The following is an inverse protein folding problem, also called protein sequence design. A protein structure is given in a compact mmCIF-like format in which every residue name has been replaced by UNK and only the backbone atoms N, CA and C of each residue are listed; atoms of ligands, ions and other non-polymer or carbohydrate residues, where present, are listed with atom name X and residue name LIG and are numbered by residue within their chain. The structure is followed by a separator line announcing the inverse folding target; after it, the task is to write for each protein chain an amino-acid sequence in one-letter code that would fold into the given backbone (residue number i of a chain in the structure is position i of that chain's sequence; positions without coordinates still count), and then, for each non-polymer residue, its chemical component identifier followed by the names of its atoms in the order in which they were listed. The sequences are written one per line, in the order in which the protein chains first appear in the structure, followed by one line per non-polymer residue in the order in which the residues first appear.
data_IF_305701230451
#
_entry.id   IF_305701230451
#
_cell.length_a   1.000
_cell.length_b   1.000
_cell.length_c   1.000
_cell.angle_alpha   90.00
_cell.angle_beta   90.00
_cell.angle_gamma   90.00
#
_symmetry.space_group_name_H-M   'P 1'
#
loop_
_entity.id
_entity.type
_entity.pdbx_description
1 polymer ?
#
# COMPACT_ATOMS: atom_id res chain seq x y z
N UNK A 1 -5.94 18.01 -28.88
CA UNK A 1 -6.37 17.00 -28.41
C UNK A 1 -5.56 15.92 -27.34
N UNK A 2 -5.82 15.40 -26.50
CA UNK A 2 -5.25 15.42 -25.17
C UNK A 2 -3.89 14.20 -25.11
N UNK A 3 -2.70 14.91 -25.03
CA UNK A 3 -1.66 14.17 -24.78
C UNK A 3 -1.04 14.04 -23.19
N UNK A 4 -0.17 12.91 -22.85
CA UNK A 4 0.78 13.14 -21.42
C UNK A 4 1.16 14.47 -21.13
N UNK A 5 0.93 14.13 -19.99
CA UNK A 5 1.61 15.90 -19.53
C UNK A 5 3.01 15.27 -18.64
N UNK A 6 3.41 14.22 -18.70
CA UNK A 6 4.72 13.66 -17.83
C UNK A 6 5.80 14.06 -19.36
N UNK A 7 6.78 14.84 -19.09
CA UNK A 7 7.90 14.86 -19.63
C UNK A 7 8.55 13.94 -20.43
N UNK A 8 8.66 14.47 -21.86
CA UNK A 8 9.18 13.09 -22.58
C UNK A 8 8.45 12.20 -22.66
N UNK A 9 7.14 11.97 -22.55
CA UNK A 9 6.44 10.74 -23.09
C UNK A 9 5.69 11.35 -23.84
N UNK A 10 5.81 10.16 -25.12
CA UNK A 10 5.48 10.39 -26.23
C UNK A 10 3.69 9.81 -26.67
N UNK A 11 3.56 9.24 -25.52
CA UNK A 11 2.03 8.85 -25.24
C UNK A 11 0.82 9.92 -25.98
N UNK A 12 0.15 9.63 -27.15
CA UNK A 12 -0.77 10.63 -27.44
C UNK A 12 -1.77 9.66 -27.96
N UNK A 13 -3.19 9.88 -27.16
CA UNK A 13 -4.25 9.18 -27.89
C UNK A 13 -4.46 8.82 -29.24
N UNK A 14 -4.02 8.76 -30.54
CA UNK A 14 -4.11 8.80 -32.04
C UNK A 14 -3.01 7.80 -32.12
N UNK A 15 -2.26 7.57 -31.37
CA UNK A 15 -0.96 7.14 -31.91
C UNK A 15 -0.47 5.68 -31.23
N UNK A 16 -1.81 5.48 -30.40
CA UNK A 16 -1.74 3.84 -29.91
C UNK A 16 -2.54 3.12 -30.32
N UNK A 17 -2.16 2.85 -31.86
CA UNK A 17 -2.41 1.52 -32.37
C UNK A 17 -2.61 0.37 -31.22
N UNK A 18 -2.48 0.24 -30.02
CA UNK A 18 -2.52 -0.38 -29.18
C UNK A 18 -4.20 0.12 -28.35
N UNK A 19 -4.80 -0.38 -28.22
CA UNK A 19 -6.00 -0.10 -27.16
C UNK A 19 -5.90 -0.34 -25.92
N UNK A 20 -4.58 -0.02 -25.30
CA UNK A 20 -4.65 0.07 -24.00
C UNK A 20 -4.04 0.69 -23.06
N UNK A 21 -3.80 1.91 -23.59
CA UNK A 21 -3.29 3.00 -22.93
C UNK A 21 -4.65 3.76 -22.49
N UNK A 22 -4.98 4.48 -21.49
CA UNK A 22 -5.68 5.01 -20.69
C UNK A 22 -5.16 6.60 -20.08
N UNK A 23 -6.05 7.40 -20.41
CA UNK A 23 -5.83 8.51 -19.96
C UNK A 23 -6.97 8.65 -19.05
N UNK A 24 -5.64 9.78 -17.51
CA UNK A 24 -6.33 9.92 -16.49
C UNK A 24 -6.21 11.40 -16.56
N UNK A 25 -7.11 11.63 -15.55
CA UNK A 25 -7.96 13.17 -15.02
C UNK A 25 -7.09 13.74 -14.02
N UNK A 26 -6.81 14.68 -13.58
CA UNK A 26 -6.12 15.05 -12.28
C UNK A 26 -7.37 14.85 -11.17
N UNK A 27 -6.88 14.16 -9.85
CA UNK A 27 -7.59 14.36 -9.17
C UNK A 27 -8.23 15.35 -8.60
N UNK A 28 -9.34 15.91 -7.84
CA UNK A 28 -9.88 17.45 -7.25
C UNK A 28 -9.31 17.06 -5.67
N UNK A 29 -9.03 16.10 -4.78
CA UNK A 29 -8.19 16.32 -3.70
C UNK A 29 -6.64 17.02 -3.68
N UNK A 30 -6.64 18.04 -3.11
CA UNK A 30 -5.26 18.88 -3.04
C UNK A 30 -4.44 18.09 -3.34
N UNK A 31 -4.37 17.10 -1.93
CA UNK A 31 -2.86 16.64 -1.57
C UNK A 31 -2.41 15.94 -2.90
N UNK A 32 -2.98 14.85 -3.04
CA UNK A 32 -2.95 14.09 -4.48
C UNK A 32 -3.07 14.86 -5.67
N UNK A 33 -3.49 16.08 -5.91
CA UNK A 33 -3.29 16.45 -7.09
C UNK A 33 -1.88 17.72 -6.80
N UNK A 34 -1.36 17.58 -5.83
CA UNK A 34 0.11 18.26 -5.47
C UNK A 34 1.12 17.39 -6.15
N UNK A 35 1.09 16.11 -5.53
CA UNK A 35 1.58 14.94 -6.00
C UNK A 35 2.16 14.76 -7.22
N UNK A 36 0.80 14.80 -8.28
CA UNK A 36 0.42 14.13 -9.16
C UNK A 36 1.28 15.70 -10.45
N UNK A 37 1.11 17.09 -9.88
CA UNK A 37 1.99 17.91 -10.36
C UNK A 37 3.53 18.14 -10.04
N UNK A 38 3.86 17.69 -8.94
CA UNK A 38 5.32 17.36 -8.83
C UNK A 38 5.92 15.80 -9.84
N UNK A 39 5.35 15.30 -10.03
CA UNK A 39 5.70 13.59 -10.40
C UNK A 39 5.63 14.70 -12.01
N UNK A 40 4.92 15.41 -12.51
CA UNK A 40 4.77 16.36 -13.94
C UNK A 40 6.56 16.92 -13.95
N UNK A 41 6.92 17.54 -12.79
CA UNK A 41 7.81 18.75 -13.42
C UNK A 41 7.44 20.03 -13.57
N UNK A 42 6.27 20.46 -13.68
CA UNK A 42 5.33 21.65 -13.56
C UNK A 42 5.44 22.77 -12.48
N UNK A 43 5.30 23.82 -12.46
CA UNK A 43 4.93 24.68 -11.30
C UNK A 43 3.38 25.23 -11.68
N UNK A 44 3.08 26.37 -10.50
CA UNK A 44 1.53 26.84 -10.23
C UNK A 44 0.67 27.46 -11.35
N UNK A 45 1.27 27.01 -12.57
CA UNK A 45 0.63 27.83 -13.82
C UNK A 45 0.03 26.75 -14.86
N UNK A 46 0.29 25.64 -14.31
CA UNK A 46 -0.39 24.62 -15.15
C UNK A 46 -1.81 24.03 -15.08
N UNK A 47 -2.14 24.03 -16.65
CA UNK A 47 -3.76 23.79 -16.50
C UNK A 47 -4.21 22.46 -16.39
N UNK A 48 -4.36 22.04 -14.95
CA UNK A 48 -4.74 20.80 -14.39
C UNK A 48 -6.40 19.92 -15.31
N UNK A 49 -6.90 20.85 -15.34
CA UNK A 49 -8.44 20.67 -15.80
C UNK A 49 -8.02 19.93 -17.24
N UNK A 50 -7.57 20.20 -18.20
CA UNK A 50 -7.04 19.70 -19.27
C UNK A 50 -6.17 18.72 -19.66
N UNK A 51 -5.08 18.67 -18.36
CA UNK A 51 -4.27 18.09 -18.46
C UNK A 51 -4.74 16.68 -18.22
N UNK A 52 -3.96 15.77 -19.01
CA UNK A 52 -4.32 14.25 -18.75
C UNK A 52 -2.44 13.52 -18.41
N UNK A 53 -2.75 12.43 -17.84
CA UNK A 53 -1.45 11.05 -17.93
C UNK A 53 -2.19 9.96 -18.15
N UNK A 54 -1.04 9.44 -18.65
CA UNK A 54 -1.20 8.08 -19.30
C UNK A 54 -1.29 7.11 -18.08
N UNK A 55 -2.01 5.48 -18.59
CA UNK A 55 -1.68 4.22 -17.53
C UNK A 55 -0.18 4.07 -17.64
N UNK A 56 0.88 3.99 -18.30
CA UNK A 56 2.03 3.45 -17.98
C UNK A 56 2.73 4.69 -16.82
N UNK A 57 2.68 5.10 -16.69
CA UNK A 57 3.18 6.15 -15.09
C UNK A 57 2.48 5.41 -13.85
N UNK A 58 1.48 4.82 -13.73
CA UNK A 58 0.86 4.50 -12.83
C UNK A 58 1.18 2.95 -12.73
N UNK A 59 1.39 2.40 -11.42
CA UNK A 59 1.77 0.36 -10.88
C UNK A 59 0.08 0.44 -11.71
N UNK A 60 0.65 -1.20 -11.87
CA UNK A 60 -0.62 -2.36 -12.44
C UNK A 60 -1.84 -2.33 -10.79
N UNK A 61 -1.10 -2.70 -9.89
CA UNK A 61 -2.01 -2.53 -8.50
C UNK A 61 -2.44 -1.19 -8.46
N UNK A 62 -2.28 -0.01 -8.91
CA UNK A 62 -3.26 1.30 -8.97
C UNK A 62 -4.64 1.16 -9.39
N UNK A 63 -5.05 0.45 -10.21
CA UNK A 63 -5.87 0.58 -11.16
C UNK A 63 -7.02 -1.04 -10.23
N UNK A 64 -8.42 -0.14 -10.42
CA UNK A 64 -9.45 -1.04 -10.36
C UNK A 64 -10.89 -1.11 -11.31
N UNK A 65 -11.28 -2.62 -11.73
CA UNK A 65 -12.31 -2.10 -12.05
C UNK A 65 -13.19 -1.42 -11.86
N UNK A 66 -13.90 -1.09 -11.99
CA UNK A 66 -15.72 -0.23 -11.34
C UNK A 66 -16.46 -0.40 -12.71
N UNK A 67 -17.48 -0.71 -12.46
CA UNK A 67 -18.89 -0.54 -12.85
C UNK A 67 -19.39 1.03 -13.02
N UNK A 68 -19.64 1.48 -13.98
CA UNK A 68 -20.51 2.85 -13.99
C UNK A 68 -21.84 2.32 -14.13
N UNK A 69 -22.39 3.57 -13.60
CA UNK A 69 -24.05 3.87 -13.51
C UNK A 69 -23.92 3.50 -14.86
N UNK A 70 -25.36 3.14 -15.17
CA UNK A 70 -26.59 3.21 -16.38
C UNK A 70 -26.80 4.64 -16.42
N UNK A 71 -26.37 5.47 -17.90
CA UNK A 71 -26.72 6.65 -18.25
C UNK A 71 -28.16 6.94 -18.42
N UNK A 72 -29.02 6.23 -18.61
CA UNK A 72 -30.17 5.72 -19.40
C UNK A 72 -30.28 4.46 -19.77
N UNK A 73 -31.51 4.33 -19.79
CA UNK A 73 -32.15 2.67 -20.34
C UNK A 73 -31.88 2.03 -21.23
N UNK A 74 -31.16 3.01 -22.26
CA UNK A 74 -30.35 2.25 -23.54
C UNK A 74 -28.80 2.39 -22.86
N UNK A 75 -28.35 2.41 -22.66
CA UNK A 75 -26.83 2.91 -22.43
C UNK A 75 -27.02 2.03 -21.23
N UNK A 76 -26.29 0.61 -20.96
CA UNK A 76 -25.98 -0.59 -20.03
C UNK A 76 -24.93 0.14 -19.14
N UNK A 77 -24.72 -0.28 -18.31
CA UNK A 77 -23.33 -0.01 -16.89
C UNK A 77 -22.38 -0.70 -17.98
N UNK A 78 -20.70 0.26 -18.11
CA UNK A 78 -19.82 -0.73 -18.67
C UNK A 78 -19.03 -1.01 -17.16
N UNK A 79 -17.96 -1.60 -17.37
CA UNK A 79 -16.80 -1.68 -16.72
C UNK A 79 -15.80 -1.07 -16.87
N UNK A 80 -15.56 0.08 -16.22
CA UNK A 80 -14.04 0.42 -16.72
C UNK A 80 -12.93 0.27 -15.52
N UNK A 81 -11.60 0.56 -15.99
CA UNK A 81 -10.53 1.08 -15.13
C UNK A 81 -10.17 2.01 -14.96
N UNK A 82 -10.47 2.04 -13.95
CA UNK A 82 -10.54 3.17 -13.27
C UNK A 82 -8.74 3.51 -12.08
N UNK A 83 -8.54 4.51 -11.51
CA UNK A 83 -7.18 4.48 -10.27
C UNK A 83 -7.98 4.56 -9.22
N UNK A 84 -7.25 3.78 -8.32
CA UNK A 84 -7.77 3.83 -7.14
C UNK A 84 -7.43 5.20 -6.04
N UNK A 85 -8.47 6.00 -5.22
CA UNK A 85 -8.30 6.79 -4.54
C UNK A 85 -6.48 6.62 -4.10
N UNK A 86 -6.07 8.26 -4.09
CA UNK A 86 -4.88 8.42 -3.61
C UNK A 86 -3.43 7.71 -4.39
N UNK A 87 -3.71 7.29 -6.00
CA UNK A 87 -2.94 6.58 -6.78
C UNK A 87 -2.45 7.78 -7.34
N UNK A 88 -1.10 7.98 -7.00
CA UNK A 88 0.23 8.65 -7.72
C UNK A 88 0.58 8.16 -9.19
N UNK A 89 1.33 9.00 -9.93
CA UNK A 89 2.16 8.63 -11.08
C UNK A 89 3.23 8.24 -10.06
N UNK A 90 4.13 7.35 -10.41
CA UNK A 90 5.36 6.87 -10.08
C UNK A 90 6.46 6.23 -10.94
N UNK A 91 5.87 5.63 -12.11
CA UNK A 91 6.48 5.01 -13.01
C UNK A 91 7.07 6.30 -14.24
N UNK A 92 8.60 6.03 -14.83
CA UNK A 92 8.79 6.72 -15.62
C UNK A 92 8.34 7.94 -15.74
N UNK A 93 8.63 8.64 -14.86
CA UNK A 93 8.45 10.53 -14.40
C UNK A 93 9.31 10.94 -15.35
N UNK A 94 10.28 10.39 -15.35
CA UNK A 94 11.81 11.09 -16.39
C UNK A 94 12.29 10.13 -17.54
N UNK A 95 11.82 10.56 -18.82
CA UNK A 95 11.91 9.87 -19.86
C UNK A 95 13.40 10.56 -20.51
N UNK A 96 14.31 9.79 -20.56
CA UNK A 96 15.39 10.26 -21.20
C UNK A 96 15.24 10.55 -22.88
N UNK A 97 15.93 11.55 -23.18
CA UNK A 97 15.73 12.01 -24.72
C UNK A 97 16.55 10.97 -25.89
N UNK A 98 15.95 10.57 -26.20
CA UNK A 98 16.29 9.48 -27.34
C UNK A 98 16.95 10.55 -28.37
N UNK A 99 17.97 10.76 -28.40
CA UNK A 99 18.82 11.52 -29.41
C UNK A 99 18.94 10.98 -30.97
N UNK A 100 18.54 11.47 -31.58
CA UNK A 100 18.16 10.74 -33.15
C UNK A 100 19.67 11.11 -33.38
N UNK A 101 20.76 9.95 -33.17
CA UNK A 101 22.03 10.11 -34.15
C UNK A 101 21.30 9.95 -35.57
N UNK A 102 21.40 10.57 -36.36
CA UNK A 102 21.59 10.70 -38.04
C UNK A 102 23.01 10.55 -37.36
N UNK A 103 23.98 9.67 -38.15
CA UNK A 103 25.26 9.81 -38.33
C UNK A 103 25.55 8.81 -39.22
N UNK A 104 25.77 8.93 -40.37
CA UNK A 104 26.09 8.54 -41.90
C UNK A 104 26.63 7.63 -41.92
N UNK A 105 26.39 6.16 -42.65
CA UNK A 105 27.56 5.31 -42.86
C UNK A 105 28.38 6.06 -43.40
N UNK A 106 29.46 5.94 -43.12
CA UNK A 106 30.70 5.71 -43.97
C UNK A 106 31.21 4.69 -43.56
N UNK A 107 30.90 3.46 -44.80
CA UNK A 107 31.99 2.36 -45.24
C UNK A 107 33.41 2.96 -45.26
N UNK A 108 34.23 2.05 -44.47
CA UNK A 108 35.81 1.67 -44.98
C UNK A 108 36.45 0.84 -44.13
N UNK A 109 36.59 0.13 -45.43
CA UNK A 109 37.44 -1.23 -44.38
C UNK A 109 39.04 -0.97 -44.15
N UNK A 110 39.54 -2.04 -43.82
CA UNK A 110 40.98 -2.63 -43.21
C UNK A 110 41.88 -1.68 -43.27
N UNK A 111 42.82 -2.47 -42.02
CA UNK A 111 43.99 -3.29 -41.76
C UNK A 111 44.42 -3.98 -40.66
N UNK A 112 44.02 -4.86 -40.72
CA UNK A 112 45.24 -6.20 -39.75
C UNK A 112 46.97 -5.91 -40.65
N UNK A 113 48.22 -5.51 -39.94
CA UNK A 113 48.79 -6.08 -40.26
C UNK A 113 49.88 -6.26 -39.24
N UNK A 114 50.31 -7.73 -38.68
CA UNK A 114 51.01 -8.03 -37.64
C UNK A 114 52.46 -6.84 -37.37
N UNK A 115 53.01 -6.96 -36.10
CA UNK A 115 54.26 -7.92 -35.73
C UNK A 115 54.84 -7.02 -34.72
N UNK A 116 54.94 -8.05 -33.53
CA UNK A 116 55.73 -7.78 -32.27
C UNK A 116 56.89 -7.46 -32.19
N UNK A 117 56.93 -6.25 -31.57
CA UNK A 117 58.69 -6.20 -30.61
C UNK A 117 58.27 -4.94 -29.81
N UNK A 118 58.75 -5.41 -28.69
CA UNK A 118 58.75 -4.58 -27.26
C UNK A 118 60.04 -3.71 -27.38
N UNK A 119 59.54 -2.13 -27.19
CA UNK A 119 60.32 -1.20 -26.57
C UNK A 119 59.28 -0.28 -25.57
N UNK A 120 60.00 -0.27 -24.40
CA UNK A 120 59.89 0.55 -23.27
C UNK A 120 59.25 2.21 -23.98
N UNK A 121 58.04 2.64 -23.93
CA UNK A 121 57.84 3.49 -24.37
C UNK A 121 56.80 4.15 -22.89
N UNK A 122 57.39 5.47 -21.89
CA UNK A 122 56.79 5.75 -21.10
C UNK A 122 55.86 6.73 -21.68
N UNK A 123 54.42 6.65 -22.02
CA UNK A 123 53.54 6.95 -22.87
C UNK A 123 52.95 7.54 -21.14
N UNK A 124 53.56 9.09 -21.45
CA UNK A 124 52.35 10.24 -20.92
C UNK A 124 51.23 9.85 -21.27
N UNK A 125 50.17 9.87 -20.25
CA UNK A 125 48.74 9.51 -20.98
C UNK A 125 48.38 11.09 -21.38
N UNK A 126 48.34 11.22 -22.89
CA UNK A 126 47.89 12.56 -22.93
C UNK A 126 46.51 12.50 -22.48
N UNK A 127 46.36 13.52 -21.60
CA UNK A 127 45.21 13.99 -21.02
C UNK A 127 44.37 14.05 -22.34
N UNK A 128 43.97 13.91 -23.07
CA UNK A 128 42.39 13.75 -24.34
C UNK A 128 41.40 14.13 -23.28
N UNK A 129 40.89 15.44 -22.83
CA UNK A 129 39.74 15.74 -22.35
C UNK A 129 38.85 14.98 -23.28
N UNK A 130 38.52 14.06 -23.88
CA UNK A 130 37.79 13.41 -23.88
C UNK A 130 36.31 13.53 -22.32
N UNK A 131 35.23 13.79 -22.07
CA UNK A 131 34.25 13.57 -21.59
C UNK A 131 33.64 12.46 -21.11
N UNK A 132 34.59 11.40 -21.67
CA UNK A 132 33.82 10.05 -21.62
C UNK A 132 34.85 9.43 -19.89
N UNK A 133 34.26 9.10 -19.32
CA UNK A 133 34.57 8.88 -18.10
C UNK A 133 35.55 7.74 -18.14
N UNK A 134 36.57 7.10 -17.41
CA UNK A 134 36.99 6.12 -17.68
C UNK A 134 36.03 4.87 -16.57
N UNK A 135 36.51 3.80 -17.40
CA UNK A 135 35.57 2.82 -16.54
C UNK A 135 35.93 2.53 -15.17
N UNK A 136 36.57 2.41 -14.47
CA UNK A 136 36.79 2.49 -13.20
C UNK A 136 36.04 3.74 -12.75
N UNK A 137 35.95 4.73 -12.94
CA UNK A 137 35.07 5.61 -12.14
C UNK A 137 33.59 5.65 -13.04
N UNK A 138 33.28 4.57 -14.04
CA UNK A 138 31.99 4.34 -14.40
C UNK A 138 31.20 3.04 -13.12
N UNK A 139 32.30 2.62 -12.68
CA UNK A 139 31.85 1.44 -11.94
C UNK A 139 31.87 2.15 -10.72
N UNK A 140 32.73 2.93 -10.26
CA UNK A 140 32.46 3.57 -9.01
C UNK A 140 30.59 4.49 -8.64
N UNK A 141 30.92 5.20 -9.96
CA UNK A 141 29.96 5.97 -9.97
C UNK A 141 28.47 4.72 -10.20
N UNK A 142 28.22 4.22 -10.70
CA UNK A 142 27.53 2.35 -10.75
C UNK A 142 26.84 1.58 -9.52
N UNK A 143 28.47 2.02 -9.16
CA UNK A 143 28.13 1.50 -6.89
C UNK A 143 27.15 2.23 -6.14
N UNK A 144 28.21 3.91 -6.15
CA UNK A 144 27.42 4.84 -5.45
C UNK A 144 26.06 4.91 -5.23
N UNK A 145 25.39 4.64 -7.12
CA UNK A 145 24.05 5.33 -7.12
C UNK A 145 23.25 3.81 -6.69
N UNK A 146 23.64 2.32 -6.90
CA UNK A 146 23.41 1.28 -6.08
C UNK A 146 23.06 1.59 -4.61
N UNK A 147 24.15 2.15 -4.02
CA UNK A 147 23.71 2.14 -2.56
C UNK A 147 22.94 3.19 -2.35
N UNK A 148 22.58 4.52 -3.20
CA UNK A 148 22.02 5.12 -2.51
C UNK A 148 20.36 4.59 -2.97
N UNK A 149 20.42 3.64 -3.92
CA UNK A 149 18.99 3.18 -4.21
C UNK A 149 18.45 2.17 -3.17
N UNK A 150 18.96 1.13 -2.97
CA UNK A 150 19.12 0.57 -1.36
C UNK A 150 19.14 1.23 -0.40
N UNK A 151 19.75 2.59 -0.06
CA UNK A 151 19.48 3.46 1.15
C UNK A 151 18.00 3.99 1.06
N UNK A 152 17.38 4.54 -0.14
CA UNK A 152 16.21 4.73 -0.34
C UNK A 152 14.99 4.08 -0.25
N UNK A 153 15.41 2.78 -0.65
CA UNK A 153 14.26 1.53 -0.85
C UNK A 153 14.17 0.88 0.76
N UNK A 154 15.31 0.62 1.58
CA UNK A 154 15.53 0.21 3.20
C UNK A 154 14.74 1.60 3.76
N UNK A 155 14.97 3.01 3.44
CA UNK A 155 14.14 4.08 4.02
C UNK A 155 12.54 4.56 4.16
N UNK A 156 12.08 3.75 2.57
CA UNK A 156 10.52 3.62 2.48
C UNK A 156 10.20 2.48 3.28
N UNK A 157 10.53 1.15 2.80
CA UNK A 157 10.01 0.17 3.64
C UNK A 157 9.73 0.35 5.23
N UNK A 158 11.18 0.98 5.90
CA UNK A 158 10.65 1.00 7.29
C UNK A 158 9.81 2.20 7.80
N UNK A 159 9.66 3.38 6.99
CA UNK A 159 8.77 4.28 7.12
C UNK A 159 7.06 3.57 6.93
N UNK A 160 7.03 2.82 6.12
CA UNK A 160 5.52 1.97 5.51
C UNK A 160 5.40 1.13 6.76
N UNK A 161 6.18 0.66 7.30
CA UNK A 161 6.37 -0.19 8.41
C UNK A 161 5.68 0.46 9.55
N UNK A 162 7.13 1.56 9.77
CA UNK A 162 6.68 1.85 11.04
C UNK A 162 4.98 2.64 10.99
N UNK A 163 4.35 3.38 9.76
CA UNK A 163 3.02 3.62 9.76
C UNK A 163 2.31 2.86 10.06
N UNK A 164 2.24 1.46 9.64
CA UNK A 164 1.60 0.07 10.33
C UNK A 164 1.82 0.25 11.24
N UNK A 165 2.33 0.04 11.78
CA UNK A 165 2.57 -0.48 13.30
C UNK A 165 2.26 0.84 14.40
N UNK A 166 2.06 1.79 13.62
CA UNK A 166 1.42 2.77 14.49
C UNK A 166 -0.21 3.12 13.95
N UNK A 167 -0.24 2.89 13.16
CA UNK A 167 -2.17 2.79 12.76
C UNK A 167 -2.53 1.33 13.56
N UNK A 168 -1.85 0.54 13.79
CA UNK A 168 -2.24 -1.02 14.66
C UNK A 168 -2.37 -0.62 16.13
N UNK A 169 -1.40 0.08 16.98
CA UNK A 169 -1.14 0.78 18.29
C UNK A 169 -2.27 1.52 18.24
N UNK A 170 -2.54 2.27 17.54
CA UNK A 170 -3.80 3.63 17.61
C UNK A 170 -5.16 2.70 17.99
N UNK A 171 -5.30 1.84 16.81
CA UNK A 171 -6.62 0.81 16.68
C UNK A 171 -6.80 0.24 17.73
N UNK A 172 -6.01 -0.50 18.48
CA UNK A 172 -5.60 -0.99 19.42
C UNK A 172 -6.11 -0.36 21.14
N UNK A 173 -5.64 0.57 21.21
CA UNK A 173 -5.48 1.73 22.28
C UNK A 173 -7.31 2.36 22.21
N UNK A 174 -7.79 2.48 20.92
CA UNK A 174 -8.85 2.85 20.85
C UNK A 174 -9.99 1.87 21.22
N UNK A 175 -9.57 0.73 20.96
CA UNK A 175 -10.73 -0.69 21.07
C UNK A 175 -10.73 -0.92 22.37
N UNK A 176 -9.28 -0.59 23.12
CA UNK A 176 -9.44 -1.03 24.60
C UNK A 176 -9.89 0.11 25.26
N UNK A 177 -9.81 1.29 25.34
CA UNK A 177 -10.73 2.58 25.46
C UNK A 177 -12.11 2.50 25.55
N UNK A 178 -12.87 1.82 24.37
CA UNK A 178 -14.13 2.05 24.71
C UNK A 178 -14.48 0.47 24.88
N UNK A 179 -14.23 -0.21 25.09
CA UNK A 179 -14.07 -1.89 25.85
C UNK A 179 -14.74 -1.17 27.09
N UNK A 180 -13.39 -0.40 27.67
CA UNK A 180 -13.12 0.32 28.90
C UNK A 180 -14.57 1.21 29.46
N UNK A 181 -14.70 2.01 28.80
CA UNK A 181 -15.84 2.35 28.88
C UNK A 181 -17.51 1.87 29.05
N UNK A 182 -17.52 0.68 27.72
CA UNK A 182 -18.75 0.25 27.88
C UNK A 182 -18.79 -0.39 28.74
N UNK A 183 -17.58 -1.43 29.46
CA UNK A 183 -17.94 -1.97 30.75
C UNK A 183 -18.16 -0.76 31.84
N UNK A 184 -17.42 -0.08 32.45
CA UNK A 184 -18.11 1.20 33.52
C UNK A 184 -19.00 1.41 32.84
N UNK A 185 -19.97 1.83 32.18
CA UNK A 185 -21.26 1.91 31.82
C UNK A 185 -22.18 0.99 32.09
N UNK A 186 -21.93 -0.36 31.93
CA UNK A 186 -22.78 -1.46 32.16
C UNK A 186 -22.58 -1.93 33.59
N UNK A 187 -21.67 -1.26 34.33
CA UNK A 187 -21.51 -1.79 35.80
C UNK A 187 -21.98 -0.33 36.58
N UNK A 188 -22.51 0.26 36.08
CA UNK A 188 -22.69 1.84 36.60
C UNK A 188 -24.38 1.38 36.63
N UNK A 189 -24.64 1.25 35.20
CA UNK A 189 -26.11 0.98 35.08
C UNK A 189 -26.77 -0.45 36.35
N UNK A 190 -25.87 -1.24 35.94
CA UNK A 190 -26.08 -2.50 37.28
C UNK A 190 -25.91 -2.61 38.78
N UNK A 191 -25.40 -1.15 39.00
CA UNK A 191 -25.45 -0.87 40.41
C UNK A 191 -26.50 -0.13 40.69
N UNK A 192 -27.03 1.05 39.85
CA UNK A 192 -28.12 1.70 39.75
C UNK A 192 -29.35 0.92 40.07
N UNK A 193 -29.65 -0.01 39.25
CA UNK A 193 -30.62 -0.80 39.31
C UNK A 193 -30.12 -1.76 40.60
N UNK A 194 -29.86 -2.46 41.10
CA UNK A 194 -29.46 -3.19 42.28
C UNK A 194 -29.92 -1.82 43.51
N UNK A 195 -29.28 -0.75 43.46
CA UNK A 195 -29.68 0.10 44.39
C UNK A 195 -31.11 0.49 44.59
N UNK A 196 -31.92 0.81 43.47
CA UNK A 196 -33.14 0.78 43.23
C UNK A 196 -33.96 -0.25 43.51
N UNK A 197 -33.84 -1.54 43.03
CA UNK A 197 -34.46 -2.80 43.23
C UNK A 197 -34.15 -2.95 45.03
N UNK A 198 -33.56 -2.55 45.83
CA UNK A 198 -33.20 -2.84 47.42
C UNK A 198 -33.72 -1.43 47.95
N UNK A 199 -33.95 -1.06 47.17
CA UNK A 199 -34.93 0.72 48.00
C UNK A 199 -36.34 0.34 47.92
N UNK A 200 -36.83 -0.44 46.79
CA UNK A 200 -37.98 -1.10 46.67
C UNK A 200 -38.24 -1.99 47.27
N UNK A 201 -37.49 -3.21 47.54
CA UNK A 201 -37.33 -4.45 48.24
C UNK A 201 -37.67 -3.81 49.73
N UNK A 202 -37.17 -2.44 50.38
CA UNK A 202 -36.96 -2.31 52.28
C UNK A 202 -38.28 -1.56 52.08
N UNK A 203 -38.89 -0.79 51.24
CA UNK A 203 -40.30 0.06 51.28
C UNK A 203 -41.04 -0.89 51.26
N UNK A 204 -41.49 -2.18 50.65
CA UNK A 204 -42.36 -3.17 50.73
C UNK A 204 -42.37 -3.79 51.78
N UNK A 205 -40.74 -4.57 52.44
CA UNK A 205 -40.74 -4.88 53.70
C UNK A 205 -41.54 -3.85 55.11
N UNK A 206 -41.15 -2.53 54.69
CA UNK A 206 -42.02 -1.95 55.59
C UNK A 206 -43.26 -1.59 55.95
N UNK A 207 -44.16 -2.15 54.54
CA UNK A 207 -45.36 -2.06 54.84
C UNK A 207 -46.17 -3.12 55.61
N UNK A 208 -46.83 -2.61 56.89
CA UNK A 208 -47.24 -4.01 57.77
C UNK A 208 -48.20 -4.91 56.97
N UNK A 209 -49.13 -3.93 55.71
CA UNK A 209 -50.07 -4.92 55.05
C UNK A 209 -49.75 -5.78 53.75
N UNK A 210 -48.72 -5.60 53.55
CA UNK A 210 -48.36 -6.67 52.08
C UNK A 210 -48.43 -7.73 52.54
N UNK A 211 -49.65 -8.47 51.36
CA UNK A 211 -49.91 -10.12 51.31
C UNK A 211 -49.06 -10.92 51.14
N UNK A 212 -48.89 -11.91 51.69
CA UNK A 212 -47.91 -13.26 51.68
C UNK A 212 -47.63 -13.31 50.41
N UNK A 213 -48.54 -13.60 49.85
CA UNK A 213 -48.53 -14.10 48.28
C UNK A 213 -48.17 -13.20 47.16
N UNK A 214 -48.65 -11.98 47.66
CA UNK A 214 -47.48 -10.95 46.89
C UNK A 214 -46.47 -11.24 46.77
N UNK A 215 -45.78 -10.90 48.15
CA UNK A 215 -43.97 -11.75 48.44
C UNK A 215 -43.81 -13.03 47.78
N UNK A 216 -44.36 -13.94 47.40
CA UNK A 216 -43.94 -14.88 46.76
C UNK A 216 -43.85 -15.14 45.12
N UNK A 217 -45.14 -14.09 45.05
CA UNK A 217 -44.91 -13.98 43.37
C UNK A 217 -44.08 -12.98 42.80
N UNK A 218 -43.29 -12.08 43.46
CA UNK A 218 -41.76 -11.45 43.59
C UNK A 218 -40.67 -12.01 43.34
N UNK A 219 -40.64 -13.41 44.97
CA UNK A 219 -39.34 -14.21 44.62
C UNK A 219 -39.29 -15.16 43.69
N UNK A 220 -40.55 -15.47 43.34
CA UNK A 220 -40.65 -16.70 41.89
C UNK A 220 -40.00 -15.39 40.59
N UNK A 221 -40.81 -14.59 40.36
CA UNK A 221 -40.21 -13.70 39.26
C UNK A 221 -38.67 -13.48 39.55
N UNK A 222 -38.32 -12.95 40.84
CA UNK A 222 -36.35 -12.95 40.59
C UNK A 222 -35.96 -13.92 40.24
N UNK A 223 -35.94 -14.73 41.02
CA UNK A 223 -35.78 -15.84 40.61
C UNK A 223 -35.81 -17.02 39.42
N UNK A 224 -36.95 -16.77 38.50
CA UNK A 224 -37.04 -16.39 36.93
C UNK A 224 -35.70 -15.77 36.60
N UNK A 225 -35.60 -14.94 36.89
CA UNK A 225 -35.45 -13.41 35.76
C UNK A 225 -33.04 -13.72 36.50
N UNK A 226 -32.98 -14.55 37.57
CA UNK A 226 -31.79 -14.62 37.85
C UNK A 226 -31.75 -15.91 36.79
N UNK A 227 -32.34 -16.88 36.71
CA UNK A 227 -32.01 -18.26 35.67
C UNK A 227 -32.05 -17.75 34.33
N UNK A 228 -32.75 -16.71 33.93
CA UNK A 228 -32.59 -16.07 32.82
C UNK A 228 -31.23 -15.45 32.09
N UNK A 229 -30.95 -14.67 32.98
CA UNK A 229 -29.43 -14.07 33.12
C UNK A 229 -28.27 -14.72 32.99
N UNK A 230 -28.42 -15.93 34.17
CA UNK A 230 -27.84 -17.30 34.33
C UNK A 230 -27.61 -17.94 32.68
N UNK A 231 -28.56 -18.25 32.33
CA UNK A 231 -28.85 -18.79 30.54
C UNK A 231 -27.97 -17.65 30.04
N UNK A 232 -28.35 -16.07 29.69
CA UNK A 232 -27.83 -15.33 28.81
C UNK A 232 -25.90 -15.67 28.98
N UNK A 233 -25.64 -15.59 30.21
CA UNK A 233 -24.05 -15.27 30.24
C UNK A 233 -23.29 -16.53 29.93
N UNK A 234 -24.30 -17.85 30.06
CA UNK A 234 -23.83 -19.41 29.40
C UNK A 234 -23.09 -19.06 27.93
N UNK A 235 -24.14 -18.42 27.13
CA UNK A 235 -24.47 -18.31 26.11
C UNK A 235 -23.12 -17.26 25.56
N UNK A 236 -23.13 -16.55 26.54
CA UNK A 236 -22.28 -15.29 26.24
C UNK A 236 -20.60 -15.80 25.86
N UNK A 237 -20.60 -16.94 27.21
CA UNK A 237 -19.08 -17.40 27.20
C UNK A 237 -18.99 -18.39 26.30
N UNK A 238 -20.03 -19.35 25.71
CA UNK A 238 -20.14 -19.78 24.35
C UNK A 238 -19.84 -19.11 23.16
N UNK A 239 -20.10 -18.30 22.98
CA UNK A 239 -19.77 -17.20 22.08
C UNK A 239 -18.35 -16.39 21.92
N UNK A 240 -18.09 -16.48 23.42
CA UNK A 240 -16.26 -15.65 23.97
C UNK A 240 -15.44 -16.83 23.43
N UNK A 241 -15.61 -17.80 23.58
CA UNK A 241 -14.92 -19.18 23.28
C UNK A 241 -14.98 -19.42 21.74
N UNK A 242 -16.02 -19.07 20.95
CA UNK A 242 -16.24 -19.52 19.52
C UNK A 242 -15.31 -18.05 18.93
N UNK A 243 -15.35 -16.95 19.37
CA UNK A 243 -14.68 -15.78 18.78
C UNK A 243 -12.72 -16.08 19.14
N UNK A 244 -12.83 -16.50 19.93
CA UNK A 244 -11.28 -16.61 20.53
C UNK A 244 -10.90 -18.32 19.37
N UNK A 245 -11.61 -19.16 19.28
CA UNK A 245 -11.27 -20.33 18.19
C UNK A 245 -11.20 -19.36 16.80
N UNK A 246 -12.19 -18.30 16.23
CA UNK A 246 -11.43 -17.59 15.26
C UNK A 246 -10.15 -17.12 14.80
N UNK A 247 -10.36 -16.28 16.22
CA UNK A 247 -9.34 -15.22 15.75
C UNK A 247 -7.54 -16.12 16.14
N UNK A 248 -8.10 -17.19 17.02
CA UNK A 248 -6.48 -18.49 16.52
C UNK A 248 -6.54 -18.66 14.92
N UNK A 249 -7.64 -19.58 14.53
CA UNK A 249 -7.45 -19.78 13.08
C UNK A 249 -6.99 -18.98 11.98
N UNK A 250 -6.97 -17.31 12.44
CA UNK A 250 -6.95 -16.30 11.22
C UNK A 250 -5.12 -16.44 11.53
N UNK A 251 -4.85 -16.23 12.87
CA UNK A 251 -3.36 -16.19 13.26
C UNK A 251 -2.58 -16.95 12.53
N UNK A 252 -2.80 -18.61 12.60
CA UNK A 252 -2.47 -19.28 11.84
C UNK A 252 -1.89 -19.16 10.39
N UNK A 253 -3.07 -18.58 9.73
CA UNK A 253 -3.78 -18.08 8.18
C UNK A 253 -2.61 -17.03 8.22
N UNK A 254 -2.45 -15.83 8.70
CA UNK A 254 -1.69 -15.28 8.43
C UNK A 254 -0.38 -15.77 8.88
N UNK A 255 -0.08 -16.17 9.47
CA UNK A 255 1.66 -17.05 9.53
C UNK A 255 1.78 -17.84 8.47
N UNK A 256 0.80 -18.59 8.02
CA UNK A 256 1.12 -19.28 6.87
C UNK A 256 1.42 -18.33 5.13
N UNK A 257 0.45 -17.68 5.31
CA UNK A 257 0.94 -16.41 4.28
C UNK A 257 2.15 -15.73 4.31
N UNK A 258 2.63 -15.56 5.63
CA UNK A 258 4.01 -14.78 5.81
C UNK A 258 5.16 -16.14 5.55
N UNK A 259 5.23 -17.10 6.10
CA UNK A 259 6.28 -18.20 5.32
C UNK A 259 6.11 -18.41 4.09
N UNK A 260 4.96 -18.51 3.58
CA UNK A 260 4.89 -18.40 1.70
C UNK A 260 5.52 -17.13 0.99
N UNK A 261 5.23 -15.58 1.83
CA UNK A 261 5.99 -14.52 1.00
C UNK A 261 7.43 -15.04 1.10
N UNK A 262 7.98 -15.20 2.51
CA UNK A 262 9.26 -15.38 2.56
C UNK A 262 9.63 -15.91 1.83
N UNK A 263 9.41 -17.47 1.74
CA UNK A 263 9.68 -18.30 0.64
C UNK A 263 9.97 -17.68 -0.71
N UNK A 264 8.90 -16.93 -1.49
CA UNK A 264 8.78 -16.47 -2.83
C UNK A 264 9.94 -14.98 -2.38
N UNK A 265 9.92 -14.52 -1.52
CA UNK A 265 11.22 -13.32 -1.35
C UNK A 265 12.77 -14.10 -1.65
N UNK A 266 13.06 -15.15 -0.72
CA UNK A 266 13.90 -15.63 -0.69
C UNK A 266 14.68 -16.16 -2.01
N UNK A 267 13.50 -16.91 -2.97
CA UNK A 267 13.99 -17.34 -4.21
C UNK A 267 14.15 -16.16 -5.26
N UNK A 268 13.11 -15.39 -5.02
CA UNK A 268 13.71 -13.79 -5.81
C UNK A 268 15.32 -13.40 -5.72
N UNK A 269 15.42 -13.25 -4.45
CA UNK A 269 17.04 -12.70 -3.91
C UNK A 269 18.21 -13.10 -4.51
N UNK A 270 17.44 -15.30 -4.52
CA UNK A 270 18.73 -16.23 -5.11
C UNK A 270 18.48 -16.01 -6.65
N UNK A 271 17.77 -16.13 -7.07
CA UNK A 271 18.01 -15.45 -8.82
C UNK A 271 18.31 -14.34 -8.64
N UNK A 272 17.96 -13.28 -8.30
CA UNK A 272 19.02 -12.36 -8.50
C UNK A 272 20.70 -12.08 -8.69
N UNK A 273 20.70 -12.88 -7.28
CA UNK A 273 22.35 -13.41 -6.90
C UNK A 273 23.49 -13.73 -7.78
N UNK A 274 22.04 -15.13 -8.57
CA UNK A 274 22.37 -15.95 -9.58
C UNK A 274 23.17 -15.15 -11.13
N UNK A 275 22.11 -14.22 -11.44
CA UNK A 275 21.89 -13.40 -12.40
C UNK A 275 23.18 -12.60 -12.54
N UNK A 276 23.50 -11.73 -10.97
CA UNK A 276 24.73 -10.68 -10.93
C UNK A 276 26.13 -12.26 -11.36
N UNK A 277 25.76 -12.81 -10.42
CA UNK A 277 27.02 -13.63 -10.42
C UNK A 277 27.61 -14.13 -12.45
N UNK A 278 26.46 -14.66 -12.51
CA UNK A 278 26.67 -15.05 -14.30
C UNK A 278 27.48 -13.68 -15.25
N UNK A 279 26.98 -12.40 -15.03
CA UNK A 279 27.73 -11.09 -15.27
C UNK A 279 29.18 -11.19 -15.20
N UNK A 280 29.46 -11.32 -13.75
CA UNK A 280 31.19 -11.17 -13.68
C UNK A 280 31.89 -12.31 -14.75
N UNK A 281 31.46 -13.61 -14.98
CA UNK A 281 32.05 -14.66 -15.79
C UNK A 281 32.28 -14.38 -17.27
N UNK A 282 31.90 -13.74 -17.77
CA UNK A 282 32.16 -13.30 -19.10
C UNK A 282 32.27 -11.50 -19.61
N UNK A 283 33.36 -11.52 -18.35
CA UNK A 283 33.79 -10.13 -18.37
C UNK A 283 35.79 -10.25 -18.69
N UNK A 284 36.37 -11.47 -18.79
CA UNK A 284 37.47 -11.77 -19.32
C UNK A 284 38.01 -11.78 -20.55
#
# INVERSE_FOLDING_TARGET
MPSCCIKNCDSRMYQSDSKEINFFTFPKEATIRQQWLNACGENENFKVESARICSKHFDSNSFVMKWTKPRSKETPAKELRRLKPGSVPSKMLILERKENTKEKRKDMSQNESSFEQNKKIKVNYISTRTGIPTYTKLIQFAKEKQNEIEQSMEAETVESIQDVNNMEKEAIENLEKDNLQCTRECIKNITEQNDTMKLDMNKEITNEDIPRETLLIHIRTSEKEKQQLFAANQNLELKNQELNMQITQLRDEITKKEKVYRKKLNQKLQMFYAKCSHQDKFRH
#
